data_IF_212794586361
#
_entry.id   IF_212794586361
#
_cell.length_a   1.000
_cell.length_b   1.000
_cell.length_c   1.000
_cell.angle_alpha   90.00
_cell.angle_beta   90.00
_cell.angle_gamma   90.00
#
_symmetry.space_group_name_H-M   'P 1'
#
loop_
_entity.id
_entity.type
_entity.pdbx_description
1 polymer ?
#
# COMPACT_ATOMS: atom_id res chain seq x y z
N UNK A 1 -20.68 -18.15 -15.43
CA UNK A 1 -19.63 -16.72 -15.23
C UNK A 1 -18.52 -17.57 -15.66
N UNK A 2 -18.11 -17.71 -16.78
CA UNK A 2 -16.35 -18.12 -16.50
C UNK A 2 -15.41 -16.64 -16.30
N UNK A 3 -14.44 -17.59 -15.32
CA UNK A 3 -13.33 -16.82 -14.62
C UNK A 3 -12.12 -16.31 -15.18
N UNK A 4 -12.35 -16.53 -16.53
CA UNK A 4 -11.19 -16.70 -17.78
C UNK A 4 -10.71 -15.03 -17.86
N UNK A 5 -9.65 -14.77 -17.24
CA UNK A 5 -9.21 -12.90 -18.30
C UNK A 5 -9.59 -12.19 -16.79
N UNK A 6 -9.18 -12.20 -15.46
CA UNK A 6 -8.55 -11.21 -14.70
C UNK A 6 -7.21 -10.63 -14.63
N UNK A 7 -7.66 -9.86 -15.60
CA UNK A 7 -5.83 -9.28 -15.74
C UNK A 7 -4.93 -8.35 -14.99
N UNK A 8 -4.78 -9.02 -13.35
CA UNK A 8 -3.87 -8.68 -12.44
C UNK A 8 -2.95 -8.86 -12.43
N UNK A 9 -2.07 -7.60 -12.35
CA UNK A 9 -0.48 -7.89 -12.16
C UNK A 9 -0.20 -7.08 -10.82
N UNK A 10 0.83 -8.24 -10.69
CA UNK A 10 1.85 -7.95 -9.34
C UNK A 10 2.83 -7.18 -9.29
N UNK A 11 3.29 -6.63 -8.73
CA UNK A 11 4.67 -5.46 -8.34
C UNK A 11 4.67 -5.47 -6.93
N UNK A 12 6.33 -6.01 -6.90
CA UNK A 12 7.03 -5.95 -5.57
C UNK A 12 8.04 -4.88 -5.70
N UNK A 13 8.06 -4.11 -4.88
CA UNK A 13 8.98 -2.59 -4.33
C UNK A 13 9.24 -2.73 -3.01
N UNK A 14 10.39 -2.54 -3.41
CA UNK A 14 11.48 -2.50 -2.04
C UNK A 14 11.29 -1.28 -1.31
N UNK A 15 11.32 -1.36 0.08
CA UNK A 15 11.26 0.00 0.69
C UNK A 15 12.68 0.80 1.00
N UNK A 16 12.54 1.70 0.94
CA UNK A 16 13.88 2.48 1.30
C UNK A 16 14.28 3.40 1.97
N UNK A 17 15.31 3.10 2.67
CA UNK A 17 15.43 4.11 4.11
C UNK A 17 15.69 5.29 3.86
N UNK A 18 16.24 6.33 4.05
CA UNK A 18 16.06 7.57 5.01
C UNK A 18 18.19 7.84 5.32
N UNK A 19 18.21 6.75 6.53
CA UNK A 19 19.18 7.48 6.81
C UNK A 19 20.67 7.04 5.86
N UNK A 20 21.76 7.85 6.16
CA UNK A 20 23.15 7.57 5.27
C UNK A 20 24.00 7.07 6.21
N UNK A 21 23.99 6.11 6.49
CA UNK A 21 25.53 5.27 7.05
C UNK A 21 25.82 4.21 6.34
N UNK A 22 27.25 3.04 6.54
CA UNK A 22 27.31 2.89 5.42
C UNK A 22 26.67 1.65 4.61
N UNK A 23 26.51 2.13 3.43
CA UNK A 23 25.43 0.66 2.72
C UNK A 23 25.24 -0.45 2.94
N UNK A 24 24.18 -0.58 3.66
CA UNK A 24 23.37 -2.02 3.58
C UNK A 24 22.07 -0.68 3.27
N UNK A 25 21.74 -1.36 2.37
CA UNK A 25 20.80 -0.87 1.22
C UNK A 25 19.31 -1.34 1.84
N UNK A 26 19.27 -2.08 2.41
CA UNK A 26 18.14 -3.10 3.04
C UNK A 26 17.65 -2.33 4.54
N UNK A 27 16.37 -1.48 3.81
CA UNK A 27 15.43 -1.56 5.21
C UNK A 27 15.37 -2.97 5.34
N UNK A 28 15.22 -2.70 6.88
CA UNK A 28 14.87 -3.92 7.75
C UNK A 28 12.72 -4.13 6.95
N UNK A 29 12.33 -3.25 6.56
CA UNK A 29 10.82 -3.27 5.76
C UNK A 29 10.78 -4.67 4.80
N UNK A 30 10.20 -5.17 5.07
CA UNK A 30 9.58 -5.99 4.20
C UNK A 30 9.33 -5.42 2.64
N UNK A 31 9.28 -5.99 1.78
CA UNK A 31 8.74 -5.82 0.05
C UNK A 31 7.22 -5.75 0.39
N UNK A 32 6.54 -4.10 -0.42
CA UNK A 32 5.35 -4.16 -0.80
C UNK A 32 4.79 -4.68 -1.93
N UNK A 33 3.43 -5.47 -1.59
CA UNK A 33 3.11 -5.87 -3.02
C UNK A 33 1.95 -4.98 -3.39
N UNK A 34 1.91 -4.53 -4.59
CA UNK A 34 0.93 -3.65 -5.00
C UNK A 34 0.40 -4.45 -6.44
N UNK A 35 -0.62 -4.89 -6.17
CA UNK A 35 -1.68 -5.79 -7.16
C UNK A 35 -3.02 -4.46 -7.89
N UNK A 36 -2.93 -4.30 -8.61
CA UNK A 36 -3.52 -3.62 -9.92
C UNK A 36 -4.26 -4.92 -10.16
N UNK A 37 -6.05 -4.81 -10.13
CA UNK A 37 -7.15 -5.55 -10.44
C UNK A 37 -7.69 -4.35 -11.92
N UNK A 38 -7.19 -4.43 -12.95
CA UNK A 38 -7.72 -3.60 -14.27
C UNK A 38 -8.92 -4.15 -14.59
N UNK A 39 -9.41 -5.20 -14.18
CA UNK A 39 -10.94 -5.51 -14.47
C UNK A 39 -12.35 -4.40 -13.58
N UNK A 40 -11.81 -4.36 -12.44
CA UNK A 40 -12.35 -3.43 -11.16
C UNK A 40 -12.01 -2.26 -11.26
N UNK A 41 -10.62 -1.91 -11.79
CA UNK A 41 -9.88 -0.52 -11.70
C UNK A 41 -9.94 -0.41 -9.99
N UNK A 42 -8.81 -1.09 -9.46
CA UNK A 42 -8.36 -1.10 -8.16
C UNK A 42 -6.77 -1.78 -7.62
N UNK A 43 -6.66 -0.81 -6.90
CA UNK A 43 -5.77 -1.47 -6.44
C UNK A 43 -5.31 -2.01 -5.24
N UNK A 44 -4.68 -2.94 -4.52
CA UNK A 44 -4.62 -3.43 -3.63
C UNK A 44 -3.00 -3.57 -3.00
N UNK A 45 -2.53 -2.65 -2.05
CA UNK A 45 -1.16 -2.81 -1.58
C UNK A 45 -0.78 -3.70 0.06
N UNK A 46 -0.73 -4.60 -0.57
CA UNK A 46 -0.11 -5.76 0.59
C UNK A 46 1.13 -5.37 1.55
N UNK A 47 1.24 -5.39 2.67
CA UNK A 47 2.38 -5.07 3.75
C UNK A 47 3.11 -6.49 4.26
N UNK A 48 1.85 -7.79 4.27
CA UNK A 48 2.18 -8.76 4.17
C UNK A 48 1.70 -9.87 3.46
N UNK A 49 2.16 -11.04 3.15
CA UNK A 49 1.44 -11.66 2.18
C UNK A 49 0.00 -12.36 3.25
N UNK A 50 -0.73 -11.84 2.32
CA UNK A 50 -2.24 -12.36 2.92
C UNK A 50 -2.57 -13.88 2.71
N UNK A 51 -2.73 -14.05 4.13
CA UNK A 51 -3.09 -15.84 3.95
C UNK A 51 -4.28 -15.87 4.60
N UNK A 52 -5.14 -16.97 4.36
CA UNK A 52 -6.52 -17.77 4.72
C UNK A 52 -6.46 -17.56 6.20
N UNK A 53 -7.30 -16.66 7.12
CA UNK A 53 -7.28 -16.73 8.37
C UNK A 53 -6.71 -15.44 9.13
N UNK A 54 -6.17 -14.68 8.60
CA UNK A 54 -5.19 -13.30 8.65
C UNK A 54 -6.38 -12.26 8.62
N UNK A 55 -7.29 -12.01 7.80
CA UNK A 55 -7.68 -11.10 7.69
C UNK A 55 -9.30 -10.84 8.62
N UNK A 56 -9.28 -10.06 9.56
CA UNK A 56 -10.65 -9.63 10.48
C UNK A 56 -11.75 -8.97 10.32
N UNK A 57 -11.01 -7.70 9.69
CA UNK A 57 -11.85 -6.84 9.61
C UNK A 57 -11.62 -5.54 8.55
N UNK A 58 -12.25 -4.95 8.03
CA UNK A 58 -11.61 -4.34 7.21
C UNK A 58 -12.54 -2.37 7.41
N UNK A 59 -11.93 -1.57 7.47
CA UNK A 59 -12.42 0.16 8.12
C UNK A 59 -12.18 0.66 6.46
N UNK A 60 -13.31 1.53 6.54
CA UNK A 60 -13.70 3.02 5.24
C UNK A 60 -12.56 3.96 5.67
N UNK A 61 -11.68 4.49 5.24
CA UNK A 61 -10.59 5.67 5.78
C UNK A 61 -11.13 7.13 5.24
N UNK A 62 -11.70 6.49 3.69
CA UNK A 62 -12.23 7.68 3.02
C UNK A 62 -12.85 7.29 1.87
N UNK A 63 -14.10 7.72 0.57
CA UNK A 63 -14.77 6.71 -0.16
C UNK A 63 -13.86 5.52 -0.90
N UNK A 64 -12.92 6.17 -1.22
CA UNK A 64 -12.01 5.28 -2.05
C UNK A 64 -10.69 4.82 -1.83
N UNK A 65 -10.70 4.64 -0.09
CA UNK A 65 -9.51 4.03 0.42
C UNK A 65 -9.97 2.92 1.90
N UNK A 66 -10.03 1.38 1.70
CA UNK A 66 -10.18 0.68 2.68
C UNK A 66 -8.52 0.17 3.51
N UNK A 67 -9.04 -0.27 4.69
CA UNK A 67 -7.46 -0.37 5.17
C UNK A 67 -8.18 -1.70 5.66
N UNK A 68 -7.04 -2.71 5.97
CA UNK A 68 -7.44 -3.91 6.47
C UNK A 68 -6.74 -4.49 7.56
N UNK A 69 -7.06 -4.86 8.37
CA UNK A 69 -6.26 -5.35 9.60
C UNK A 69 -6.54 -6.55 9.79
N UNK A 70 -5.60 -7.31 10.79
CA UNK A 70 -5.28 -8.75 11.83
C UNK A 70 -5.67 -8.67 12.47
N UNK A 71 -5.88 -9.61 13.29
CA UNK A 71 -6.76 -9.85 14.72
C UNK A 71 -5.81 -8.95 16.20
N UNK A 72 -4.66 -8.31 15.90
CA UNK A 72 -3.83 -7.48 16.82
C UNK A 72 -3.91 -5.86 16.05
N UNK A 73 -4.97 -5.45 15.19
CA UNK A 73 -5.17 -4.14 14.90
C UNK A 73 -3.96 -3.62 13.88
N UNK A 74 -3.30 -4.13 13.63
CA UNK A 74 -1.80 -4.08 12.57
C UNK A 74 -2.77 -3.79 11.40
N UNK A 75 -2.39 -2.97 10.63
CA UNK A 75 -2.73 -2.84 8.92
C UNK A 75 -1.82 -3.84 8.24
N UNK A 76 -2.68 -4.60 7.35
CA UNK A 76 -2.26 -6.07 6.46
C UNK A 76 -2.50 -5.43 5.08
N UNK A 77 -3.17 -4.45 4.36
CA UNK A 77 -2.90 -4.34 3.45
C UNK A 77 -3.94 -2.98 3.14
N UNK A 78 -4.64 -2.04 2.20
CA UNK A 78 -5.19 -1.05 1.11
C UNK A 78 -5.39 -1.16 0.62
N UNK A 79 -6.61 -1.45 -0.23
CA UNK A 79 -7.65 -1.04 -1.43
C UNK A 79 -8.02 0.06 -1.54
N UNK A 80 -7.59 0.55 -2.66
CA UNK A 80 -7.95 1.71 -3.46
C UNK A 80 -8.62 1.75 -4.47
N UNK A 81 -9.95 2.19 -4.81
CA UNK A 81 -11.27 2.06 -5.64
C UNK A 81 -10.69 3.03 -6.77
N UNK A 82 -11.48 2.89 -7.97
CA UNK A 82 -11.50 3.29 -8.99
C UNK A 82 -9.98 4.31 -9.21
N UNK A 83 -9.05 3.64 -9.25
CA UNK A 83 -7.79 4.17 -9.64
C UNK A 83 -7.11 4.92 -10.41
N UNK A 84 -7.69 4.98 -11.52
CA UNK A 84 -7.99 5.84 -13.18
C UNK A 84 -8.64 7.27 -12.53
N UNK A 85 -9.41 7.05 -11.74
CA UNK A 85 -9.63 8.83 -11.26
C UNK A 85 -8.70 9.16 -10.17
N UNK A 86 -8.16 8.41 -9.47
CA UNK A 86 -7.68 8.79 -8.24
C UNK A 86 -5.99 9.28 -8.48
N UNK A 87 -5.47 8.90 -9.86
CA UNK A 87 -4.32 8.67 -9.84
C UNK A 87 -3.99 9.93 -11.68
N UNK A 88 -3.05 10.19 -11.55
CA UNK A 88 -2.71 10.43 -13.32
C UNK A 88 -2.39 9.71 -13.94
N UNK A 89 -3.25 10.23 -15.21
CA UNK A 89 -2.83 8.98 -16.46
C UNK A 89 -1.78 8.60 -16.48
N UNK A 90 -0.60 9.33 -16.48
CA UNK A 90 0.74 9.24 -16.41
C UNK A 90 0.99 7.77 -15.48
N UNK A 91 0.47 7.86 -14.78
CA UNK A 91 0.70 6.33 -13.51
C UNK A 91 1.07 4.92 -14.65
N UNK A 92 -0.38 4.99 -15.32
CA UNK A 92 -0.34 4.00 -16.18
C UNK A 92 0.62 3.71 -17.49
N UNK A 93 0.95 2.39 -18.23
CA UNK A 93 0.95 2.32 -18.92
C UNK A 93 0.15 2.47 -20.29
N UNK A 94 0.82 2.08 -21.95
CA UNK A 94 -0.25 2.63 -22.95
C UNK A 94 -1.54 1.48 -22.61
N UNK A 95 -0.81 0.21 -22.20
CA UNK A 95 -2.22 -1.06 -21.75
C UNK A 95 -3.05 -0.49 -20.78
N UNK A 96 -2.70 0.30 -20.02
CA UNK A 96 -3.83 0.79 -18.97
C UNK A 96 -2.90 -0.17 -17.49
N UNK A 97 -1.71 -0.62 -17.42
CA UNK A 97 -1.19 -1.56 -16.25
C UNK A 97 -0.84 -0.29 -15.38
N UNK A 98 -1.04 -0.16 -14.39
CA UNK A 98 0.16 0.40 -13.17
C UNK A 98 1.45 0.70 -13.38
N UNK A 99 2.21 1.13 -13.66
CA UNK A 99 3.74 1.60 -13.86
C UNK A 99 4.41 1.38 -12.62
N UNK A 100 5.06 0.79 -12.21
CA UNK A 100 5.78 0.20 -10.72
C UNK A 100 7.15 1.68 -11.14
N UNK A 101 7.77 2.20 -11.86
CA UNK A 101 8.61 3.07 -11.95
C UNK A 101 8.29 4.39 -11.39
N UNK A 102 6.72 5.10 -10.71
CA UNK A 102 6.21 5.79 -10.23
C UNK A 102 6.04 5.86 -8.86
N UNK A 103 5.97 4.09 -8.46
CA UNK A 103 5.92 3.85 -7.10
C UNK A 103 6.94 3.80 -5.97
N UNK A 104 7.24 4.48 -5.00
CA UNK A 104 8.37 4.92 -4.37
C UNK A 104 7.95 4.59 -2.93
N UNK A 105 7.83 3.44 -1.79
CA UNK A 105 7.47 3.18 -0.84
C UNK A 105 9.00 3.95 -0.24
N UNK A 106 9.17 4.61 0.73
CA UNK A 106 10.12 5.22 1.46
C UNK A 106 9.89 4.87 2.81
N UNK A 107 10.81 4.83 3.91
CA UNK A 107 10.69 4.51 5.28
C UNK A 107 11.57 5.44 5.89
N UNK A 108 11.06 6.27 6.70
CA UNK A 108 11.90 7.47 7.62
C UNK A 108 11.96 6.82 9.10
N UNK A 109 12.64 6.73 9.76
CA UNK A 109 13.08 6.02 10.85
C UNK A 109 13.19 7.13 11.72
N UNK A 110 13.56 8.38 11.88
CA UNK A 110 13.50 9.45 12.18
C UNK A 110 12.68 9.87 12.72
N UNK A 111 11.41 9.38 11.95
CA UNK A 111 9.83 10.08 11.95
C UNK A 111 8.78 8.87 12.35
N UNK A 112 9.49 7.84 12.38
CA UNK A 112 8.68 6.68 12.06
C UNK A 112 7.72 6.57 11.14
N UNK A 113 8.07 7.04 10.01
CA UNK A 113 7.19 7.33 8.54
C UNK A 113 7.34 6.61 7.85
N UNK A 114 5.86 5.61 6.92
CA UNK A 114 6.10 4.73 5.89
C UNK A 114 5.30 5.97 4.75
N UNK A 115 6.39 6.05 4.01
CA UNK A 115 5.69 7.02 2.94
C UNK A 115 5.29 5.99 1.17
N UNK A 116 4.67 6.53 0.60
CA UNK A 116 4.08 5.55 -0.35
C UNK A 116 3.74 6.60 -1.85
N UNK A 117 5.07 6.97 -2.75
CA UNK A 117 4.53 8.09 -3.49
C UNK A 117 4.02 7.35 -4.89
N UNK A 118 3.07 8.00 -5.77
CA UNK A 118 2.89 7.27 -6.48
C UNK A 118 3.48 8.84 -7.62
N UNK A 119 4.32 9.27 -7.89
CA UNK A 119 4.53 10.17 -9.03
C UNK A 119 6.34 10.00 -8.71
N UNK A 120 6.26 10.45 -10.73
CA UNK A 120 8.21 10.72 -10.33
C UNK A 120 8.67 12.04 -9.65
N UNK A 121 7.66 13.72 -9.68
CA UNK A 121 8.27 14.34 -9.64
C UNK A 121 6.92 15.13 -8.76
N UNK A 122 7.30 15.54 -7.42
CA UNK A 122 5.71 16.26 -6.81
C UNK A 122 5.16 17.47 -7.44
N UNK A 123 3.88 17.38 -8.06
CA UNK A 123 3.46 18.87 -8.31
C UNK A 123 3.26 19.24 -7.28
N UNK A 124 3.82 21.30 -7.62
CA UNK A 124 3.44 21.64 -6.79
C UNK A 124 2.37 22.75 -7.16
N UNK A 125 1.47 23.20 -6.36
CA UNK A 125 1.29 22.83 -4.97
C UNK A 125 0.65 21.60 -4.84
N UNK A 126 0.30 21.16 -3.71
CA UNK A 126 0.19 19.90 -3.07
C UNK A 126 -0.63 20.39 -1.65
N UNK A 127 -1.79 19.34 -1.52
CA UNK A 127 -2.07 19.72 -0.04
C UNK A 127 -2.33 18.24 1.09
N UNK A 128 -2.03 18.36 2.36
CA UNK A 128 -2.32 16.80 2.90
C UNK A 128 -3.58 16.88 3.71
N UNK A 129 -4.63 15.64 3.16
CA UNK A 129 -5.51 15.72 3.68
C UNK A 129 -5.93 14.32 4.83
N UNK A 130 -5.92 14.85 6.22
CA UNK A 130 -6.69 13.64 6.97
C UNK A 130 -7.45 12.21 6.37
N UNK A 131 -7.05 11.27 7.20
CA UNK A 131 -8.17 10.08 6.85
C UNK A 131 -8.97 10.54 8.33
N UNK A 132 -10.38 9.44 7.91
CA UNK A 132 -10.57 8.97 9.52
C UNK A 132 -10.08 7.86 10.34
N UNK A 133 -9.26 7.16 9.47
CA UNK A 133 -8.30 6.71 10.65
C UNK A 133 -6.79 7.23 10.72
N UNK A 134 -6.80 7.11 12.39
CA UNK A 134 -5.74 7.80 12.81
C UNK A 134 -4.37 7.44 12.20
N UNK A 135 -3.10 8.28 12.49
CA UNK A 135 -2.00 8.21 11.40
C UNK A 135 -2.15 7.41 10.16
N UNK A 136 -2.93 7.63 9.56
CA UNK A 136 -2.83 7.92 8.19
C UNK A 136 -3.31 8.99 7.83
N UNK A 137 -2.61 9.97 6.33
CA UNK A 137 -3.10 10.94 5.54
C UNK A 137 -2.54 10.51 4.42
N UNK A 138 -3.10 11.24 3.64
CA UNK A 138 -2.70 11.04 2.07
C UNK A 138 -2.82 12.36 1.54
N UNK A 139 -1.24 12.80 0.84
CA UNK A 139 -1.26 14.16 -0.28
C UNK A 139 -1.71 14.30 -1.43
N UNK A 140 -2.48 14.76 -1.94
CA UNK A 140 -2.80 15.59 -3.20
C UNK A 140 -2.73 16.87 -3.96
N UNK A 141 -2.83 16.62 -5.36
CA UNK A 141 -2.36 17.98 -6.23
C UNK A 141 -3.55 18.81 -6.04
N UNK A 142 -3.60 20.01 -7.05
CA UNK A 142 -4.94 20.73 -7.04
C UNK A 142 -5.66 20.31 -8.05
N UNK A 143 -5.54 18.86 -8.86
CA UNK A 143 -6.77 18.38 -9.46
C UNK A 143 -6.80 17.30 -8.62
N UNK A 144 -6.96 16.94 -7.32
CA UNK A 144 -7.42 16.24 -6.36
C UNK A 144 -7.00 14.70 -6.66
N UNK A 145 -5.69 14.76 -7.86
CA UNK A 145 -5.12 13.31 -7.48
C UNK A 145 -4.02 12.92 -6.58
N UNK A 146 -4.21 11.97 -6.16
CA UNK A 146 -3.46 11.44 -5.07
C UNK A 146 -1.77 11.18 -5.11
N UNK A 147 -1.22 11.67 -4.40
CA UNK A 147 0.18 11.73 -5.02
C UNK A 147 1.10 10.86 -3.78
N UNK A 148 0.50 11.44 -2.74
CA UNK A 148 1.42 10.02 -2.01
C UNK A 148 0.36 9.46 -0.23
N UNK A 149 0.56 8.50 -0.19
CA UNK A 149 0.14 8.21 1.16
C UNK A 149 0.53 7.58 2.15
N UNK A 150 0.73 8.65 3.39
CA UNK A 150 1.61 8.47 4.62
C UNK A 150 1.13 7.82 5.91
N UNK A 151 2.02 6.75 6.58
CA UNK A 151 1.76 6.08 7.58
C UNK A 151 2.39 6.92 8.61
N UNK A 152 2.12 7.04 9.82
CA UNK A 152 2.53 7.43 11.02
C UNK A 152 2.33 6.22 11.61
N UNK A 153 3.78 6.29 12.84
CA UNK A 153 4.10 5.30 13.75
C UNK A 153 4.12 3.99 12.67
N UNK A 154 4.65 3.83 12.07
CA UNK A 154 4.46 2.93 11.09
C UNK A 154 4.75 1.48 11.30
N UNK A 155 6.43 1.59 11.74
CA UNK A 155 7.08 0.16 12.84
C UNK A 155 5.83 -0.10 14.04
N UNK A 156 4.75 0.15 14.77
CA UNK A 156 3.95 -0.20 15.23
C UNK A 156 2.46 -0.44 14.49
N UNK A 157 1.96 0.51 13.45
CA UNK A 157 0.79 0.35 13.06
C UNK A 157 0.32 -0.80 11.89
N UNK A 158 1.31 -1.09 11.61
CA UNK A 158 1.79 -2.23 10.12
C UNK A 158 1.99 -3.13 10.57
N UNK A 159 1.55 -4.72 10.37
CA UNK A 159 1.45 -5.47 10.63
C UNK A 159 3.22 -5.84 10.11
N UNK A 160 3.89 -7.50 10.82
CA UNK A 160 5.20 -7.57 10.55
C UNK A 160 4.62 -8.83 9.33
N UNK A 161 5.49 -9.33 8.49
CA UNK A 161 5.51 -10.61 7.83
C UNK A 161 5.54 -11.84 9.37
N UNK A 162 4.48 -12.43 8.74
CA UNK A 162 4.17 -13.64 9.65
C UNK A 162 5.37 -14.52 9.45
N UNK A 163 5.75 -15.28 10.51
CA UNK A 163 6.85 -16.68 9.93
C UNK A 163 5.65 -18.06 9.75
N UNK A 164 6.35 -19.04 8.96
CA UNK A 164 6.50 -19.63 8.72
C UNK A 164 5.12 -20.35 10.03
N UNK A 165 5.41 -20.70 10.74
CA UNK A 165 4.86 -21.11 12.07
C UNK A 165 3.27 -20.59 12.31
N UNK A 166 3.43 -19.28 12.12
CA UNK A 166 2.02 -18.62 12.34
C UNK A 166 1.48 -18.50 11.84
N UNK A 167 1.89 -18.84 10.09
CA UNK A 167 1.21 -18.91 9.13
C UNK A 167 0.33 -20.20 8.58
N UNK A 168 1.05 -21.42 9.01
CA UNK A 168 0.51 -22.50 9.25
C UNK A 168 -0.85 -22.89 10.63
N UNK A 169 -0.41 -22.37 11.43
CA UNK A 169 -1.33 -21.78 12.66
C UNK A 169 -2.79 -21.22 12.27
N UNK A 170 -2.14 -19.96 11.53
CA UNK A 170 -3.79 -19.65 11.31
C UNK A 170 -4.59 -20.04 10.46
N UNK A 171 -3.82 -21.19 8.56
CA UNK A 171 -4.51 -21.67 7.85
C UNK A 171 -5.14 -23.10 8.57
N UNK A 172 -4.71 -23.60 9.77
CA UNK A 172 -5.58 -24.43 10.38
C UNK A 172 -6.85 -24.09 10.99
N UNK A 173 -6.77 -23.12 11.28
CA UNK A 173 -8.09 -22.20 12.28
C UNK A 173 -8.87 -22.14 11.40
N UNK A 174 -8.97 -22.09 9.71
CA UNK A 174 -10.04 -22.05 8.77
C UNK A 174 -11.09 -22.84 8.61
N UNK A 175 -10.76 -24.33 8.51
CA UNK A 175 -11.20 -25.68 8.78
C UNK A 175 -12.10 -25.64 10.25
#
# INVERSE_FOLDING_TARGET
MNFENLSIVDIQVHVRNTKPEPVTENSDWPDIIFRHYKDTDDLGIYFIKVTPGVLKISDNSLDDLLVSYDHNRKIISIDLDIISSLFHSNMFTVDGLLNAKFIKPIYDEDSDTLKINFVNINPLPTKIQKTTINDIEVEMDTAKKLITILFYNASKSIAKPLSEEEINFFAEKVE
#
